data_IF_931564382823
#
_entry.id   IF_931564382823
#
_cell.length_a   1.000
_cell.length_b   1.000
_cell.length_c   1.000
_cell.angle_alpha   90.00
_cell.angle_beta   90.00
_cell.angle_gamma   90.00
#
_symmetry.space_group_name_H-M   'P 1'
#
loop_
_entity.id
_entity.type
_entity.pdbx_description
1 polymer ?
#
# COMPACT_ATOMS: atom_id res chain seq x y z
N UNK A 1 4.26 -9.35 -28.78
CA UNK A 1 4.09 -8.46 -27.61
C UNK A 1 4.29 -9.32 -26.31
N UNK A 2 5.02 -9.55 -25.92
CA UNK A 2 4.84 -10.77 -24.73
C UNK A 2 4.22 -9.76 -23.83
N UNK A 3 3.24 -10.98 -23.25
CA UNK A 3 1.90 -9.93 -22.08
C UNK A 3 3.15 -9.91 -20.55
N UNK A 4 3.28 -8.54 -20.51
CA UNK A 4 3.86 -8.63 -19.33
C UNK A 4 2.77 -9.20 -18.24
N UNK A 5 3.17 -10.07 -17.33
CA UNK A 5 2.79 -11.00 -16.51
C UNK A 5 2.53 -10.16 -15.10
N UNK A 6 1.17 -9.75 -14.66
CA UNK A 6 1.16 -9.24 -13.58
C UNK A 6 1.38 -9.74 -12.18
N UNK A 7 1.87 -9.13 -11.76
CA UNK A 7 2.48 -9.21 -9.93
C UNK A 7 1.39 -9.71 -9.00
N UNK A 8 0.03 -8.92 -9.19
CA UNK A 8 -1.15 -8.65 -8.55
C UNK A 8 -2.36 -9.02 -9.55
N UNK A 9 -3.17 -10.12 -8.97
CA UNK A 9 -4.39 -10.30 -10.19
C UNK A 9 -5.60 -10.03 -9.01
N UNK A 10 -6.69 -9.41 -9.29
CA UNK A 10 -7.73 -9.11 -8.52
C UNK A 10 -8.66 -10.60 -9.83
N UNK A 11 -9.21 -11.57 -9.57
CA UNK A 11 -9.80 -12.44 -10.20
C UNK A 11 -11.86 -12.40 -9.53
N UNK A 12 -13.03 -11.65 -9.51
CA UNK A 12 -14.16 -11.90 -9.39
C UNK A 12 -13.91 -11.45 -7.65
N UNK A 13 -12.76 -10.76 -7.24
CA UNK A 13 -12.62 -10.85 -5.85
C UNK A 13 -13.88 -9.74 -5.39
N UNK A 14 -14.41 -11.00 -4.14
CA UNK A 14 -15.75 -10.01 -3.34
C UNK A 14 -14.99 -9.97 -1.73
N UNK A 15 -15.30 -9.05 -1.20
CA UNK A 15 -15.17 -8.81 0.48
C UNK A 15 -16.48 -8.37 1.31
N UNK A 16 -17.01 -9.42 2.01
CA UNK A 16 -18.37 -8.92 3.04
C UNK A 16 -18.10 -8.99 4.67
N UNK A 17 -18.71 -8.06 4.71
CA UNK A 17 -18.46 -7.84 6.71
C UNK A 17 -19.58 -8.25 7.28
N UNK A 18 -20.61 -9.22 5.94
CA UNK A 18 -21.89 -9.88 6.79
C UNK A 18 -22.47 -10.83 6.02
N UNK A 19 -23.48 -11.67 6.18
CA UNK A 19 -24.64 -11.82 5.09
C UNK A 19 -24.80 -11.64 4.41
N UNK A 20 -25.30 -10.29 4.51
CA UNK A 20 -26.22 -9.10 3.96
C UNK A 20 -25.44 -7.88 3.07
N UNK A 21 -23.68 -7.51 3.57
CA UNK A 21 -23.46 -5.88 3.34
C UNK A 21 -21.90 -6.62 2.43
N UNK A 22 -21.95 -6.84 1.16
CA UNK A 22 -20.87 -6.51 0.55
C UNK A 22 -20.32 -5.59 -0.07
N UNK A 23 -18.84 -4.92 0.36
CA UNK A 23 -18.31 -4.12 0.23
C UNK A 23 -17.30 -3.39 -0.51
N UNK A 24 -16.99 -4.92 -1.13
CA UNK A 24 -16.22 -4.99 -2.31
C UNK A 24 -16.96 -6.61 -3.36
N UNK A 25 -16.90 -5.67 -4.54
CA UNK A 25 -18.46 -6.30 -5.92
C UNK A 25 -17.59 -6.68 -7.45
N UNK A 26 -16.61 -7.99 -7.26
CA UNK A 26 -16.55 -8.96 -8.13
C UNK A 26 -15.46 -8.31 -8.69
N UNK A 27 -14.35 -7.76 -7.89
CA UNK A 27 -13.70 -6.66 -8.40
C UNK A 27 -12.55 -7.95 -9.60
N UNK A 28 -12.28 -7.24 -10.79
CA UNK A 28 -10.66 -7.99 -11.48
C UNK A 28 -10.05 -6.74 -12.24
N UNK A 29 -9.09 -7.19 -12.08
CA UNK A 29 -7.83 -6.36 -12.59
C UNK A 29 -6.77 -6.87 -12.09
N UNK A 30 -5.61 -6.38 -12.96
CA UNK A 30 -4.09 -7.05 -13.08
C UNK A 30 -3.36 -5.92 -12.74
N UNK A 31 -2.40 -5.97 -11.98
CA UNK A 31 -1.65 -5.26 -11.27
C UNK A 31 -0.01 -4.98 -12.03
N UNK A 32 0.45 -4.90 -12.57
CA UNK A 32 1.72 -4.61 -13.69
C UNK A 32 3.03 -4.17 -12.49
N UNK A 33 4.49 -5.13 -12.88
CA UNK A 33 4.98 -5.02 -11.57
C UNK A 33 5.82 -4.04 -11.91
N UNK A 34 6.61 -3.41 -10.27
CA UNK A 34 7.21 -2.45 -10.42
C UNK A 34 6.25 -0.97 -10.97
N UNK A 35 5.06 -0.67 -10.68
CA UNK A 35 4.27 0.38 -11.00
C UNK A 35 3.48 1.15 -9.81
N UNK A 36 2.90 2.37 -9.84
CA UNK A 36 2.06 2.60 -9.02
C UNK A 36 0.79 2.53 -9.77
N UNK A 37 -0.39 1.83 -9.32
CA UNK A 37 -1.41 2.20 -9.48
C UNK A 37 -2.44 2.34 -8.25
N UNK A 38 -2.81 3.35 -8.35
CA UNK A 38 -3.84 4.52 -7.77
C UNK A 38 -5.30 4.10 -7.48
N UNK A 39 -5.93 3.86 -6.26
CA UNK A 39 -7.31 2.77 -5.96
C UNK A 39 -7.76 4.69 -5.57
N UNK A 40 -9.37 4.82 -6.31
CA UNK A 40 -9.60 6.68 -6.08
C UNK A 40 -11.15 6.00 -5.93
N UNK A 41 -11.72 6.96 -5.69
CA UNK A 41 -13.79 6.68 -5.02
C UNK A 41 -14.07 7.45 -3.95
N UNK A 42 -15.47 7.18 -3.75
CA UNK A 42 -16.16 8.20 -2.35
C UNK A 42 -15.40 7.58 -1.34
N UNK A 43 -15.84 7.87 -0.20
CA UNK A 43 -15.66 7.55 1.29
C UNK A 43 -16.57 6.58 1.25
N UNK A 44 -15.98 5.29 1.84
CA UNK A 44 -16.64 3.80 2.10
C UNK A 44 -17.20 3.16 0.75
N UNK A 45 -16.35 3.66 -0.23
CA UNK A 45 -16.89 2.82 -1.66
C UNK A 45 -15.90 1.31 -1.63
N UNK A 46 -15.10 0.84 -0.52
CA UNK A 46 -14.44 -0.20 -0.72
C UNK A 46 -12.75 -0.39 -0.74
N UNK A 47 -12.52 0.75 -0.99
CA UNK A 47 -11.20 0.94 -1.08
C UNK A 47 -10.04 0.25 -0.75
N UNK A 48 -10.08 0.78 1.06
CA UNK A 48 -9.33 0.32 2.08
C UNK A 48 -9.48 -1.27 2.30
N UNK A 49 -11.08 -1.63 2.15
CA UNK A 49 -11.42 -2.71 2.67
C UNK A 49 -10.62 -4.14 1.15
N UNK A 50 -10.71 -3.44 -0.11
CA UNK A 50 -9.89 -4.33 -1.00
C UNK A 50 -8.53 -4.25 -0.68
N UNK A 51 -7.82 -3.21 -0.51
CA UNK A 51 -6.72 -2.99 -0.02
C UNK A 51 -5.97 -4.04 0.77
N UNK A 52 -6.98 -4.01 1.91
CA UNK A 52 -6.19 -4.86 3.17
C UNK A 52 -6.71 -5.89 2.73
N UNK A 53 -7.14 -6.84 1.79
CA UNK A 53 -7.73 -8.38 1.71
C UNK A 53 -6.60 -8.40 1.09
N UNK A 54 -5.67 -7.71 -0.04
CA UNK A 54 -4.37 -8.53 -0.53
C UNK A 54 -2.84 -8.75 0.41
N UNK A 55 -3.32 -8.72 1.86
CA UNK A 55 -2.23 -8.72 2.75
C UNK A 55 -3.11 -9.62 4.38
N UNK A 56 -4.37 -10.26 3.74
CA UNK A 56 -4.95 -10.77 4.69
C UNK A 56 -5.64 -10.30 5.75
N UNK A 57 -5.86 -9.07 6.19
CA UNK A 57 -5.96 -8.49 7.16
C UNK A 57 -7.21 -8.78 7.60
N UNK A 58 -8.18 -9.04 6.86
CA UNK A 58 -9.69 -9.72 6.91
C UNK A 58 -9.40 -10.81 7.91
N UNK A 59 -8.56 -11.68 7.99
CA UNK A 59 -8.61 -12.84 8.73
C UNK A 59 -8.35 -12.53 10.19
N UNK A 60 -8.32 -11.43 10.69
CA UNK A 60 -8.24 -10.75 12.12
C UNK A 60 -9.54 -10.29 12.52
N UNK A 61 -10.75 -10.79 11.45
CA UNK A 61 -12.22 -10.36 11.86
C UNK A 61 -13.03 -11.27 11.70
N UNK A 62 -13.79 -12.67 12.64
CA UNK A 62 -14.10 -13.63 12.10
C UNK A 62 -15.60 -13.10 11.35
N UNK A 63 -15.96 -12.35 11.27
CA UNK A 63 -17.15 -11.98 10.56
C UNK A 63 -16.84 -11.41 8.80
N UNK A 64 -15.69 -11.18 8.67
CA UNK A 64 -15.49 -10.48 7.03
C UNK A 64 -15.03 -11.84 6.54
N UNK A 65 -15.59 -12.29 5.12
CA UNK A 65 -15.46 -13.32 4.45
C UNK A 65 -14.94 -12.37 2.83
N UNK A 66 -13.93 -13.23 2.28
CA UNK A 66 -13.41 -12.93 1.41
C UNK A 66 -13.72 -14.09 0.19
N UNK A 67 -14.11 -14.02 -1.34
CA UNK A 67 -14.40 -14.73 -2.21
C UNK A 67 -13.97 -14.38 -3.45
N UNK A 68 -13.56 -15.46 -4.37
CA UNK A 68 -12.91 -15.25 -5.78
C UNK A 68 -11.46 -15.41 -5.38
N UNK A 69 -10.58 -14.71 -6.27
CA UNK A 69 -9.26 -15.04 -6.36
C UNK A 69 -8.55 -13.78 -5.84
N UNK A 70 -7.19 -13.76 -5.40
CA UNK A 70 -6.04 -12.57 -5.16
C UNK A 70 -5.01 -13.63 -5.90
N UNK A 71 -4.21 -13.04 -6.81
CA UNK A 71 -3.12 -13.88 -7.27
C UNK A 71 -2.05 -13.40 -6.85
N UNK A 72 -0.82 -13.55 -6.16
CA UNK A 72 0.38 -13.00 -5.97
C UNK A 72 1.38 -13.87 -6.77
N UNK A 73 2.05 -12.89 -7.85
CA UNK A 73 2.90 -14.41 -8.76
C UNK A 73 2.43 -15.26 -9.33
N UNK A 74 0.82 -15.25 -9.28
CA UNK A 74 0.11 -16.20 -10.19
C UNK A 74 -0.43 -17.59 -9.20
N UNK A 75 -0.21 -16.98 -7.71
CA UNK A 75 -0.47 -18.14 -6.41
C UNK A 75 -1.47 -17.13 -5.82
N UNK A 76 -2.50 -18.22 -5.54
CA UNK A 76 -3.77 -17.72 -4.67
C UNK A 76 -3.34 -17.17 -3.18
N UNK A 77 -3.59 -15.99 -2.88
CA UNK A 77 -3.14 -15.98 -1.43
C UNK A 77 -4.08 -16.01 -0.10
N UNK A 78 -5.23 -16.60 -0.79
CA UNK A 78 -6.27 -16.71 0.21
C UNK A 78 -5.71 -18.62 0.51
N UNK A 79 -5.04 -18.97 0.15
CA UNK A 79 -4.80 -20.64 0.17
C UNK A 79 -3.52 -20.78 0.66
N UNK A 80 -2.61 -19.24 1.03
CA UNK A 80 -1.25 -19.17 1.59
C UNK A 80 -1.82 -18.89 3.31
N UNK A 81 -0.50 -19.45 4.05
CA UNK A 81 -0.41 -19.03 5.17
C UNK A 81 -0.42 -17.69 5.29
N UNK A 82 -1.44 -16.59 6.49
CA UNK A 82 -0.94 -15.13 6.53
C UNK A 82 0.13 -14.75 7.06
N UNK A 83 1.17 -15.75 7.27
CA UNK A 83 2.33 -14.81 7.54
C UNK A 83 3.59 -15.30 6.22
N UNK A 84 3.08 -15.74 4.89
CA UNK A 84 3.79 -15.94 4.55
C UNK A 84 3.46 -14.70 3.25
N UNK A 85 2.54 -14.39 3.04
CA UNK A 85 1.55 -13.50 2.25
C UNK A 85 2.13 -12.03 3.09
N UNK A 86 2.02 -11.78 3.97
CA UNK A 86 2.49 -10.76 5.31
C UNK A 86 4.14 -10.52 4.82
N UNK A 87 5.10 -11.65 4.68
CA UNK A 87 5.99 -11.01 4.27
C UNK A 87 6.50 -10.44 3.05
N UNK A 88 5.64 -10.83 2.13
CA UNK A 88 5.62 -10.48 0.71
C UNK A 88 4.83 -9.18 0.32
N UNK A 89 3.93 -8.73 1.04
CA UNK A 89 2.93 -7.78 1.21
C UNK A 89 3.13 -7.02 1.98
N UNK A 90 3.63 -5.98 1.99
CA UNK A 90 4.36 -4.91 2.90
C UNK A 90 3.34 -3.84 3.05
N UNK A 91 2.54 -3.17 4.21
CA UNK A 91 1.55 -2.26 4.83
C UNK A 91 1.98 -1.15 5.13
N UNK A 92 1.55 -0.12 4.87
CA UNK A 92 1.84 1.34 5.26
C UNK A 92 -0.01 1.62 5.78
N UNK A 93 -0.35 2.23 6.50
CA UNK A 93 -1.38 3.04 7.18
C UNK A 93 -1.58 4.35 6.98
N UNK A 94 -2.61 4.80 6.99
CA UNK A 94 -3.07 6.21 7.15
C UNK A 94 -2.09 6.92 8.01
N UNK A 95 -2.11 6.77 9.46
CA UNK A 95 -1.38 7.40 10.49
C UNK A 95 -0.51 6.77 10.58
N UNK A 96 0.89 7.55 11.27
CA UNK A 96 2.23 6.65 11.33
C UNK A 96 2.06 6.23 12.71
N UNK A 97 1.88 4.83 12.35
CA UNK A 97 2.34 3.89 13.52
C UNK A 97 3.48 3.29 14.13
N UNK A 98 4.81 3.91 14.24
CA UNK A 98 6.11 3.61 14.47
C UNK A 98 5.46 2.54 16.29
N UNK A 99 6.07 1.30 16.16
CA UNK A 99 5.92 1.02 17.64
C UNK A 99 6.34 1.99 18.62
N UNK A 100 5.53 2.28 19.57
CA UNK A 100 6.12 3.30 20.50
C UNK A 100 6.51 2.72 21.88
N UNK A 101 7.40 1.58 21.84
CA UNK A 101 8.20 0.77 22.81
C UNK A 101 9.56 0.39 22.34
N UNK A 102 9.55 0.67 20.86
CA UNK A 102 11.17 0.13 20.13
C UNK A 102 11.91 1.34 19.46
N UNK A 103 12.49 1.68 18.85
CA UNK A 103 14.23 2.52 19.02
C UNK A 103 13.54 2.68 17.48
N UNK A 104 14.28 3.65 17.11
CA UNK A 104 14.37 4.18 15.30
C UNK A 104 14.49 2.45 14.74
N UNK A 105 15.78 2.03 15.19
CA UNK A 105 16.95 0.85 15.07
C UNK A 105 15.59 -0.25 14.66
N UNK A 106 15.18 -0.67 16.10
CA UNK A 106 14.23 -1.69 16.29
C UNK A 106 12.79 -1.89 15.25
N UNK A 107 12.38 -0.86 14.99
CA UNK A 107 10.83 -0.45 14.41
C UNK A 107 11.62 -0.70 12.78
N UNK A 108 12.78 -0.66 12.09
CA UNK A 108 13.16 -1.09 10.77
C UNK A 108 12.94 -2.76 11.33
N UNK A 109 13.34 -3.50 11.88
CA UNK A 109 13.62 -4.93 11.99
C UNK A 109 12.46 -5.33 12.68
N UNK A 110 11.42 -4.77 13.31
CA UNK A 110 10.53 -5.40 13.62
C UNK A 110 9.94 -6.43 12.92
N UNK A 111 10.23 -6.57 11.80
CA UNK A 111 9.77 -7.38 11.01
C UNK A 111 10.42 -8.74 11.35
N UNK A 112 11.65 -8.93 11.01
CA UNK A 112 12.53 -9.84 11.29
C UNK A 112 12.23 -10.55 12.78
N UNK A 113 11.97 -9.54 13.95
CA UNK A 113 11.67 -10.36 14.91
C UNK A 113 10.39 -11.05 15.48
N UNK A 114 9.55 -10.24 14.55
CA UNK A 114 8.05 -10.82 14.84
C UNK A 114 8.27 -12.16 13.70
N UNK A 115 8.62 -12.40 13.13
CA UNK A 115 8.86 -13.51 12.04
C UNK A 115 10.18 -14.39 12.30
N UNK A 116 10.42 -14.57 14.12
CA UNK A 116 11.61 -15.34 14.07
C UNK A 116 12.48 -15.23 13.51
N UNK A 117 13.46 -14.65 12.56
CA UNK A 117 13.81 -14.49 11.46
C UNK A 117 15.11 -13.96 12.59
N UNK A 118 16.49 -14.55 12.98
CA UNK A 118 17.60 -14.69 13.08
C UNK A 118 18.83 -13.91 12.49
N UNK A 119 19.13 -12.76 12.70
CA UNK A 119 20.24 -11.92 11.73
C UNK A 119 20.91 -11.05 12.41
N UNK A 120 22.57 -11.37 11.43
CA UNK A 120 23.48 -11.36 12.47
C UNK A 120 23.74 -9.68 12.56
N UNK A 121 24.72 -9.02 13.83
CA UNK A 121 24.89 -7.52 13.80
C UNK A 121 24.89 -7.14 12.54
N UNK A 122 25.52 -7.67 11.91
CA UNK A 122 26.44 -6.70 10.55
C UNK A 122 25.08 -7.25 9.50
N UNK A 123 24.50 -7.98 9.16
CA UNK A 123 23.12 -7.90 8.62
C UNK A 123 21.85 -6.97 9.50
N UNK A 124 21.73 -6.75 10.51
CA UNK A 124 20.92 -6.12 11.03
C UNK A 124 21.12 -4.04 10.67
N UNK A 125 22.83 -3.90 10.79
CA UNK A 125 23.07 -2.57 10.38
C UNK A 125 22.91 -2.09 8.93
N UNK A 126 23.38 -3.61 8.18
CA UNK A 126 23.08 -3.03 6.59
C UNK A 126 21.89 -2.65 6.28
N UNK A 127 20.75 -3.61 6.78
CA UNK A 127 19.17 -3.65 6.47
C UNK A 127 18.51 -2.21 7.15
N UNK A 128 19.09 -1.93 8.22
CA UNK A 128 18.76 -0.58 8.78
C UNK A 128 18.86 0.83 8.02
N UNK A 129 20.66 0.79 7.94
CA UNK A 129 21.35 1.77 6.65
C UNK A 129 20.22 1.76 5.40
N UNK A 130 20.20 0.57 4.75
CA UNK A 130 19.79 0.62 3.54
C UNK A 130 18.28 1.25 3.43
N UNK A 131 17.35 0.41 4.51
CA UNK A 131 16.42 0.97 4.91
C UNK A 131 15.44 2.05 4.58
N UNK A 132 16.26 2.79 5.56
CA UNK A 132 16.54 4.33 6.50
C UNK A 132 17.34 5.17 5.07
N UNK A 133 17.82 4.84 4.50
CA UNK A 133 18.50 5.51 2.82
C UNK A 133 17.64 5.66 1.85
N UNK A 134 16.63 4.37 1.63
CA UNK A 134 15.84 4.10 0.26
C UNK A 134 14.67 5.30 0.74
N UNK A 135 14.45 5.86 1.97
CA UNK A 135 13.04 6.55 2.27
C UNK A 135 13.83 8.11 2.76
N UNK A 136 14.98 8.29 2.13
CA UNK A 136 16.07 9.48 2.54
C UNK A 136 15.93 10.23 4.40
N UNK A 137 15.63 8.86 4.95
CA UNK A 137 15.79 9.53 6.41
C UNK A 137 16.67 9.53 7.04
N UNK A 138 17.87 8.63 6.53
CA UNK A 138 19.40 8.45 7.39
C UNK A 138 19.95 9.64 7.92
N UNK A 139 20.24 9.92 7.04
CA UNK A 139 20.94 11.44 7.24
C UNK A 139 20.29 12.25 8.46
N UNK A 140 19.04 12.16 8.68
CA UNK A 140 18.25 12.72 9.80
C UNK A 140 18.31 12.53 11.56
N UNK A 141 18.67 10.62 10.92
CA UNK A 141 18.49 9.67 12.48
C UNK A 141 19.62 8.92 12.73
N UNK A 142 20.71 9.23 11.43
CA UNK A 142 21.80 8.24 12.05
C UNK A 142 22.52 8.05 13.71
N UNK A 143 22.67 9.54 13.82
CA UNK A 143 23.29 9.57 15.15
C UNK A 143 22.40 9.20 16.09
N UNK A 144 21.16 8.97 15.84
CA UNK A 144 19.68 8.92 17.03
C UNK A 144 19.22 7.60 16.93
N UNK A 145 19.72 6.56 16.41
CA UNK A 145 18.89 5.05 16.12
C UNK A 145 18.37 4.81 17.18
N UNK A 146 18.92 4.76 18.35
CA UNK A 146 17.98 4.19 19.87
C UNK A 146 17.36 5.09 20.77
N UNK A 147 16.81 6.36 19.71
CA UNK A 147 15.97 7.00 20.36
C UNK A 147 14.25 6.41 19.73
N UNK A 148 13.66 6.32 20.62
CA UNK A 148 12.31 6.08 20.39
C UNK A 148 11.49 6.55 18.72
N UNK A 149 10.60 5.37 17.85
CA UNK A 149 10.20 5.89 16.71
C UNK A 149 9.11 6.93 16.84
N UNK A 150 8.72 7.23 17.98
CA UNK A 150 7.61 8.08 18.80
C UNK A 150 8.66 9.52 18.41
N UNK A 151 9.42 9.73 18.69
CA UNK A 151 10.67 10.81 18.95
C UNK A 151 10.71 11.65 17.55
N UNK A 152 10.26 10.85 16.33
CA UNK A 152 10.44 11.89 15.40
C UNK A 152 8.90 12.72 15.34
N UNK A 153 9.27 13.51 13.98
CA UNK A 153 8.11 14.34 13.57
C UNK A 153 7.11 13.62 13.00
N UNK A 154 5.39 13.80 12.08
CA UNK A 154 4.80 12.96 11.44
C UNK A 154 5.41 12.59 10.21
N UNK A 155 5.70 13.38 9.33
CA UNK A 155 6.71 13.17 8.01
C UNK A 155 7.84 11.74 8.45
N UNK A 156 8.78 12.09 9.05
CA UNK A 156 9.65 11.49 9.12
C UNK A 156 8.70 9.85 10.06
N UNK A 157 8.26 9.75 11.12
CA UNK A 157 7.25 9.02 11.29
C UNK A 157 6.59 7.88 10.13
N UNK A 158 6.22 8.82 9.61
CA UNK A 158 6.01 8.01 7.90
C UNK A 158 7.51 7.04 7.06
N UNK A 159 8.12 8.01 7.02
CA UNK A 159 8.69 7.33 6.20
C UNK A 159 9.24 6.06 7.17
N UNK A 160 9.84 6.26 7.97
CA UNK A 160 9.92 5.17 9.67
C UNK A 160 9.03 3.98 9.05
N UNK A 161 8.02 4.07 9.19
CA UNK A 161 6.85 3.35 8.14
C UNK A 161 6.99 2.64 7.60
N UNK A 162 6.96 3.11 6.57
CA UNK A 162 7.46 3.01 4.79
C UNK A 162 9.25 2.09 4.72
N UNK A 163 10.12 2.66 5.75
CA UNK A 163 11.29 2.19 5.54
C UNK A 163 11.39 0.28 6.62
N UNK A 164 10.30 0.66 7.86
CA UNK A 164 10.06 -0.83 8.54
C UNK A 164 9.10 -2.18 7.09
N UNK A 165 8.30 -1.44 6.24
CA UNK A 165 7.33 -2.12 5.66
C UNK A 165 8.55 -2.80 4.65
N UNK A 166 9.58 -1.94 3.94
CA UNK A 166 10.57 -2.55 2.81
C UNK A 166 11.53 -3.29 3.46
N UNK A 167 11.97 -3.57 4.42
CA UNK A 167 13.15 -3.98 5.16
C UNK A 167 13.07 -5.80 4.88
N UNK A 168 11.56 -6.18 4.72
CA UNK A 168 11.47 -7.62 4.50
C UNK A 168 11.71 -7.95 3.30
N UNK A 169 11.64 -6.83 2.03
CA UNK A 169 11.56 -6.98 0.48
C UNK A 169 10.50 -7.36 -0.07
N UNK A 170 9.26 -6.98 0.09
CA UNK A 170 7.93 -7.24 -0.34
C UNK A 170 7.86 -7.34 -1.46
N UNK A 171 7.16 -7.96 -2.33
CA UNK A 171 6.82 -7.84 -3.93
C UNK A 171 5.65 -6.57 -4.02
N UNK A 172 4.71 -6.55 -3.14
CA UNK A 172 3.77 -5.12 -3.24
C UNK A 172 4.05 -4.22 -1.89
N UNK A 173 3.88 -3.18 -2.27
CA UNK A 173 3.76 -2.56 -0.69
C UNK A 173 2.24 -1.81 -1.19
N UNK A 174 1.96 -2.21 -0.33
CA UNK A 174 0.33 -1.61 0.22
C UNK A 174 0.33 -0.45 0.94
N UNK A 175 -0.62 1.08 0.55
CA UNK A 175 -0.70 2.12 1.13
C UNK A 175 -1.98 3.21 1.50
N UNK A 176 -2.53 2.76 2.59
CA UNK A 176 -3.75 3.01 2.60
C UNK A 176 -3.58 4.50 3.28
N UNK A 177 -3.82 5.67 2.23
CA UNK A 177 -3.96 7.46 2.23
C UNK A 177 -2.66 7.72 3.32
N UNK A 178 -1.42 7.39 2.58
CA UNK A 178 -0.12 7.10 3.30
C UNK A 178 0.12 8.60 3.89
N UNK A 179 -0.33 10.21 3.29
CA UNK A 179 -0.05 11.55 3.25
C UNK A 179 -1.01 12.08 4.10
N UNK A 180 -2.58 11.71 4.07
CA UNK A 180 -3.81 12.05 4.40
C UNK A 180 -3.64 13.43 5.95
N UNK A 181 -2.39 12.58 6.50
CA UNK A 181 -2.03 12.83 7.92
C UNK A 181 -1.05 14.15 8.10
N UNK A 182 -0.27 14.95 6.90
CA UNK A 182 1.03 15.48 6.67
C UNK A 182 0.28 16.35 5.61
N UNK A 183 1.63 17.61 6.26
CA UNK A 183 1.86 18.92 5.99
C UNK A 183 2.22 18.98 4.03
N UNK A 184 1.52 19.59 3.25
CA UNK A 184 2.16 19.34 1.95
C UNK A 184 3.38 19.55 1.57
N UNK A 185 4.53 20.11 2.46
CA UNK A 185 6.12 19.69 1.96
C UNK A 185 6.15 18.02 2.35
N UNK A 186 5.51 17.96 3.64
CA UNK A 186 5.94 16.43 3.48
C UNK A 186 5.27 15.19 2.85
N UNK A 187 4.15 15.81 2.15
CA UNK A 187 3.08 15.01 1.22
C UNK A 187 4.51 14.86 -0.07
N UNK A 188 4.67 16.11 -0.48
CA UNK A 188 5.33 15.97 -1.71
C UNK A 188 6.78 15.04 -1.34
N UNK A 189 7.21 15.23 -0.72
CA UNK A 189 8.25 14.44 0.06
C UNK A 189 8.07 13.06 -0.56
N UNK A 190 7.16 12.30 0.06
CA UNK A 190 6.88 10.93 0.09
C UNK A 190 6.36 10.93 -1.72
N UNK A 191 5.66 11.42 -2.08
CA UNK A 191 5.47 11.55 -3.62
C UNK A 191 6.65 11.16 -4.35
N UNK A 192 7.86 12.16 -3.84
CA UNK A 192 8.45 11.79 -4.63
C UNK A 192 9.51 10.64 -4.47
N UNK A 193 9.34 10.21 -3.50
CA UNK A 193 10.14 8.82 -2.48
C UNK A 193 9.41 7.81 -2.94
N UNK A 194 7.91 7.81 -3.28
CA UNK A 194 7.23 7.10 -4.08
C UNK A 194 8.13 6.47 -5.34
N UNK A 195 7.56 7.73 -6.57
CA UNK A 195 8.36 7.66 -7.40
C UNK A 195 9.63 6.98 -7.69
N UNK A 196 10.32 7.17 -6.41
CA UNK A 196 11.70 6.07 -7.12
C UNK A 196 11.63 4.53 -6.65
N UNK A 197 10.62 4.42 -5.48
CA UNK A 197 10.39 3.57 -4.97
C UNK A 197 10.02 2.34 -5.55
N UNK A 198 9.07 2.53 -6.64
CA UNK A 198 8.24 2.03 -7.70
C UNK A 198 9.42 1.08 -9.03
N UNK A 199 10.54 1.27 -8.66
CA UNK A 199 11.17 0.84 -9.63
C UNK A 199 11.78 -0.40 -9.43
N UNK A 200 12.10 -0.63 -7.59
CA UNK A 200 12.02 -1.60 -7.03
C UNK A 200 10.96 -2.30 -6.30
N UNK A 201 10.02 -1.98 -6.17
CA UNK A 201 8.35 -2.64 -5.77
C UNK A 201 7.01 -1.96 -6.05
N UNK A 202 6.38 -2.91 -6.34
CA UNK A 202 5.15 -2.58 -7.01
C UNK A 202 4.28 -1.48 -5.42
N UNK A 203 3.48 -0.54 -6.44
CA UNK A 203 2.56 -0.39 -5.22
C UNK A 203 1.49 0.13 -5.19
N UNK A 204 0.58 -0.37 -4.67
CA UNK A 204 -0.99 0.28 -4.63
C UNK A 204 -1.53 0.65 -3.21
N UNK A 205 -1.74 1.98 -3.96
CA UNK A 205 -1.98 3.68 -2.99
C UNK A 205 -3.71 3.31 -3.26
N UNK A 206 -4.00 3.61 -1.93
CA UNK A 206 -5.48 4.18 -1.65
C UNK A 206 -4.97 5.75 -1.38
N UNK A 207 -5.87 6.63 -2.42
CA UNK A 207 -6.13 7.97 -1.84
C UNK A 207 -7.50 8.83 -2.41
N UNK A 208 -8.08 9.43 -1.42
CA UNK A 208 -8.77 10.66 -1.85
C UNK A 208 -8.36 11.92 -2.64
N UNK A 209 -6.98 12.02 -2.78
CA UNK A 209 -6.31 13.05 -3.66
C UNK A 209 -6.06 12.94 -4.51
N UNK A 210 -7.13 13.22 -5.78
CA UNK A 210 -7.33 13.36 -7.13
C UNK A 210 -5.80 13.59 -7.77
N UNK A 211 -5.40 15.05 -7.38
CA UNK A 211 -4.19 15.44 -7.94
C UNK A 211 -2.92 14.59 -7.87
N UNK A 212 -2.99 13.95 -6.61
CA UNK A 212 -1.81 12.80 -5.88
C UNK A 212 -2.06 11.92 -7.16
N UNK A 213 -3.22 11.09 -7.39
CA UNK A 213 -3.15 10.09 -7.85
C UNK A 213 -2.78 9.83 -9.64
N UNK A 214 -2.68 11.40 -9.71
CA UNK A 214 -2.89 12.15 -11.43
C UNK A 214 -1.06 12.18 -11.72
N UNK A 215 -0.14 12.72 -10.35
CA UNK A 215 1.04 12.91 -10.26
C UNK A 215 1.91 11.61 -10.23
N UNK A 216 1.39 10.33 -9.56
CA UNK A 216 2.72 9.88 -9.48
C UNK A 216 1.91 8.12 -9.61
N UNK A 217 1.09 8.11 -10.33
CA UNK A 217 0.58 6.75 -10.79
C UNK A 217 0.79 6.92 -12.12
N UNK A 218 0.70 5.28 -12.43
CA UNK A 218 0.63 5.18 -14.21
C UNK A 218 -0.76 4.43 -14.56
N UNK A 219 -1.39 3.59 -13.55
CA UNK A 219 -2.47 3.42 -13.48
C UNK A 219 -3.41 3.55 -12.55
N UNK A 220 -4.98 3.91 -12.46
CA UNK A 220 -5.93 4.36 -11.65
C UNK A 220 -6.68 3.11 -11.48
N UNK A 221 -7.57 3.14 -10.32
CA UNK A 221 -8.66 2.34 -10.11
C UNK A 221 -9.72 2.97 -9.66
N UNK A 222 -10.64 3.62 -10.69
CA UNK A 222 -11.67 4.01 -9.79
C UNK A 222 -13.01 3.31 -8.88
N UNK A 223 -13.23 2.96 -7.95
CA UNK A 223 -14.54 2.22 -7.78
C UNK A 223 -15.41 3.02 -6.50
N UNK A 224 -16.53 2.60 -7.02
CA UNK A 224 -17.82 3.05 -6.67
C UNK A 224 -19.14 1.59 -6.16
N UNK A 225 -19.74 2.40 -4.92
CA UNK A 225 -20.21 1.43 -4.33
C UNK A 225 -19.83 -0.35 -4.37
N UNK A 226 -18.41 -0.29 -3.98
CA UNK A 226 -18.07 -1.68 -3.89
C UNK A 226 -17.87 -2.33 -5.14
N UNK A 227 -17.78 -1.51 -6.38
CA UNK A 227 -17.50 -1.93 -7.83
C UNK A 227 -15.84 -1.33 -8.08
N UNK A 228 -15.58 -2.15 -9.12
CA UNK A 228 -14.79 -1.51 -10.07
C UNK A 228 -15.01 -0.84 -10.78
N UNK A 229 -15.42 0.27 -11.51
CA UNK A 229 -16.13 1.04 -12.20
C UNK A 229 -15.08 1.15 -13.46
N UNK A 230 -13.81 1.57 -13.46
CA UNK A 230 -13.21 1.77 -14.30
C UNK A 230 -11.46 1.67 -13.71
N UNK A 231 -10.78 0.96 -14.92
CA UNK A 231 -9.34 0.57 -14.03
C UNK A 231 -8.52 0.75 -16.09
N UNK A 232 -7.76 1.78 -15.73
CA UNK A 232 -6.90 1.97 -16.73
C UNK A 232 -5.43 2.60 -16.33
N UNK A 233 -5.25 3.86 -17.46
CA UNK A 233 -3.83 4.63 -17.42
C UNK A 233 -4.66 5.56 -17.16
N UNK A 234 -3.59 6.02 -16.11
CA UNK A 234 -4.09 7.15 -15.27
C UNK A 234 -4.27 8.16 -15.88
N UNK A 235 -3.32 8.83 -16.82
CA UNK A 235 -3.33 9.90 -17.49
C UNK A 235 -4.84 10.24 -18.23
N UNK A 236 -4.77 8.60 -19.29
CA UNK A 236 -6.08 8.44 -19.79
C UNK A 236 -7.41 8.81 -18.97
N UNK A 237 -7.33 8.55 -17.92
CA UNK A 237 -8.83 8.34 -17.33
C UNK A 237 -9.21 9.53 -16.72
N UNK A 238 -7.75 10.01 -16.62
CA UNK A 238 -8.06 11.54 -15.95
C UNK A 238 -8.57 12.85 -17.13
N UNK A 239 -8.13 12.77 -18.71
CA UNK A 239 -8.62 13.41 -19.77
C UNK A 239 -9.75 12.89 -20.65
N UNK A 240 -9.90 11.63 -20.58
CA UNK A 240 -10.90 11.02 -21.20
C UNK A 240 -11.78 9.55 -20.23
N UNK A 241 -12.02 9.98 -19.33
CA UNK A 241 -12.79 8.82 -18.59
C UNK A 241 -13.46 8.13 -19.55
N UNK A 242 -14.26 6.82 -19.23
CA UNK A 242 -14.48 5.89 -20.25
C UNK A 242 -15.89 5.62 -19.46
N UNK A 243 -16.19 5.80 -18.04
CA UNK A 243 -17.49 6.02 -17.65
C UNK A 243 -17.73 6.85 -17.10
N UNK A 244 -19.16 7.16 -16.92
CA UNK A 244 -19.68 9.04 -16.87
C UNK A 244 -19.80 9.02 -15.10
N UNK A 245 -19.61 8.29 -14.36
CA UNK A 245 -19.52 7.80 -13.50
C UNK A 245 -18.26 8.90 -12.70
N UNK A 246 -16.87 7.64 -13.02
CA UNK A 246 -15.57 8.18 -12.71
C UNK A 246 -15.46 9.51 -13.02
N UNK A 247 -16.02 9.94 -14.57
CA UNK A 247 -16.36 12.04 -15.20
C UNK A 247 -16.92 12.63 -14.18
N UNK A 248 -18.28 12.21 -13.37
CA UNK A 248 -18.80 13.07 -12.52
C UNK A 248 -17.98 13.06 -10.98
N UNK A 249 -16.73 11.73 -10.99
CA UNK A 249 -16.28 12.03 -9.71
C UNK A 249 -15.13 12.65 -9.78
N UNK A 250 -14.31 12.96 -10.94
CA UNK A 250 -13.10 13.64 -11.61
C UNK A 250 -13.13 15.41 -11.32
N UNK A 251 -14.54 15.62 -11.61
CA UNK A 251 -15.12 16.65 -12.09
C UNK A 251 -15.73 17.01 -10.57
N UNK A 252 -15.82 16.33 -9.56
CA UNK A 252 -16.48 17.33 -8.06
C UNK A 252 -18.06 17.50 -8.34
N UNK A 253 -18.71 16.77 -9.08
CA UNK A 253 -19.60 16.40 -9.33
C UNK A 253 -20.99 15.14 -8.54
N UNK A 254 -19.89 14.04 -8.11
CA UNK A 254 -20.15 13.29 -7.33
C UNK A 254 -18.80 13.32 -5.63
N UNK A 255 -19.60 13.71 -4.75
CA UNK A 255 -18.81 13.38 -3.39
C UNK A 255 -19.71 13.06 -2.39
#
# INVERSE_FOLDING_TARGET
MESVKPILEFKKTCVSYSKQTMAVKYVSAAIEKNTITAIMGPSGCGKSTLLRAVNLMHNLYPNIRVYGEILLNGENILEMEPIDVRRRVGMVFQRPAPFPTMSIYDNVLSGFALNGIKLSKAKKDETVERCLRSVALWEEVKDVLNKKGTFLSGGQQQRLCIARALAMKPDVLLMDEPTSALDPIATKHIEELLLELQKEVTILIVTHNMGQAKRISSKSMFMYLGELVEYGDTERMFTNPSDERTKAYLTGKMG
#
